data_IF_411095070785
#
_entry.id   IF_411095070785
#
_cell.length_a   1.000
_cell.length_b   1.000
_cell.length_c   1.000
_cell.angle_alpha   90.00
_cell.angle_beta   90.00
_cell.angle_gamma   90.00
#
_symmetry.space_group_name_H-M   'P 1'
#
loop_
_entity.id
_entity.type
_entity.pdbx_description
1 polymer ?
#
# COMPACT_ATOMS: atom_id res chain seq x y z
N UNK A 1 8.55 10.59 -27.40
CA UNK A 1 7.39 11.06 -27.92
C UNK A 1 6.21 9.95 -28.29
N UNK A 2 6.32 9.05 -29.06
CA UNK A 2 5.50 8.05 -29.10
C UNK A 2 5.29 7.08 -28.16
N UNK A 3 5.80 6.32 -27.13
CA UNK A 3 5.35 5.43 -26.13
C UNK A 3 4.69 6.24 -24.69
N UNK A 4 4.85 7.86 -24.91
CA UNK A 4 3.89 8.64 -23.88
C UNK A 4 2.48 8.95 -24.52
N UNK A 5 2.30 8.71 -25.76
CA UNK A 5 1.34 8.39 -26.23
C UNK A 5 0.48 6.99 -26.47
N UNK A 6 1.10 6.07 -26.46
CA UNK A 6 0.69 4.92 -26.74
C UNK A 6 0.58 4.06 -24.90
N UNK A 7 0.78 4.94 -24.47
CA UNK A 7 1.04 4.75 -22.65
C UNK A 7 -0.83 5.05 -21.99
N UNK A 8 -1.08 5.93 -22.95
CA UNK A 8 -2.55 6.10 -22.25
C UNK A 8 -3.62 4.86 -23.35
N UNK A 9 -3.13 4.47 -24.46
CA UNK A 9 -4.05 3.74 -24.93
C UNK A 9 -4.31 2.48 -23.89
N UNK A 10 -5.10 2.65 -23.04
CA UNK A 10 -5.48 1.47 -21.70
C UNK A 10 -6.05 0.33 -22.42
N UNK A 11 -7.03 0.81 -23.82
CA UNK A 11 -7.61 -0.24 -24.01
C UNK A 11 -6.57 -1.59 -24.54
N UNK A 12 -5.35 -1.35 -24.91
CA UNK A 12 -4.25 -2.09 -25.18
C UNK A 12 -4.59 -3.53 -24.83
N UNK A 13 -4.00 -4.53 -25.15
CA UNK A 13 -3.50 -5.67 -24.98
C UNK A 13 -2.44 -5.66 -23.33
N UNK A 14 -3.42 -6.15 -22.37
CA UNK A 14 -2.09 -5.96 -20.98
C UNK A 14 -0.62 -6.32 -21.37
N UNK A 15 -0.18 -7.16 -21.88
CA UNK A 15 1.05 -7.79 -22.05
C UNK A 15 1.73 -6.30 -22.98
N UNK A 16 1.27 -6.30 -24.25
CA UNK A 16 2.10 -4.91 -25.11
C UNK A 16 1.80 -3.49 -24.13
N UNK A 17 0.88 -3.22 -23.20
CA UNK A 17 0.51 -1.96 -22.75
C UNK A 17 2.22 -2.10 -21.41
N UNK A 18 1.97 -3.17 -21.02
CA UNK A 18 3.12 -3.16 -19.53
C UNK A 18 3.89 -3.19 -20.56
N UNK A 19 4.91 -3.80 -20.96
CA UNK A 19 5.95 -3.51 -22.71
C UNK A 19 6.57 -2.39 -22.63
N UNK A 20 5.39 -1.29 -23.30
CA UNK A 20 5.37 0.01 -23.38
C UNK A 20 5.49 0.71 -22.13
N UNK A 21 4.69 0.79 -21.14
CA UNK A 21 4.73 1.39 -19.95
C UNK A 21 6.48 0.98 -19.13
N UNK A 22 6.48 0.15 -19.04
CA UNK A 22 7.91 -0.15 -18.85
C UNK A 22 9.20 0.53 -19.77
N UNK A 23 9.15 0.46 -20.82
CA UNK A 23 10.08 0.96 -21.63
C UNK A 23 9.99 2.52 -21.72
N UNK A 24 8.73 3.36 -21.57
CA UNK A 24 8.94 4.24 -21.33
C UNK A 24 9.13 5.15 -19.78
N UNK A 25 8.99 4.05 -18.80
CA UNK A 25 9.51 4.95 -17.35
C UNK A 25 11.24 4.38 -16.93
N UNK A 26 11.80 2.94 -17.96
CA UNK A 26 12.63 2.91 -17.43
C UNK A 26 13.83 2.94 -18.79
N UNK A 27 13.40 3.28 -20.02
CA UNK A 27 14.31 3.53 -21.31
C UNK A 27 14.77 1.78 -21.20
N UNK A 28 14.48 0.71 -20.72
CA UNK A 28 14.97 -0.36 -21.12
C UNK A 28 13.93 -1.08 -22.00
N UNK A 29 14.02 -2.26 -22.47
CA UNK A 29 12.79 -3.41 -23.05
C UNK A 29 12.34 -4.22 -22.23
N UNK A 30 11.28 -4.54 -21.70
CA UNK A 30 10.77 -5.82 -20.93
C UNK A 30 11.06 -6.73 -21.48
N UNK A 31 11.62 -8.00 -20.80
CA UNK A 31 12.11 -9.72 -21.14
C UNK A 31 10.66 -10.33 -20.62
N UNK A 32 9.49 -10.51 -20.67
CA UNK A 32 8.74 -10.94 -20.41
C UNK A 32 8.48 -13.10 -20.26
N UNK A 33 9.85 -13.04 -21.42
CA UNK A 33 10.06 -14.48 -21.94
C UNK A 33 11.30 -15.08 -20.26
N UNK A 34 12.23 -14.16 -20.22
CA UNK A 34 12.92 -14.24 -19.20
C UNK A 34 13.24 -13.77 -18.25
N UNK A 35 12.57 -13.10 -17.56
CA UNK A 35 12.49 -11.69 -16.41
C UNK A 35 14.09 -12.05 -15.55
N UNK A 36 14.58 -11.35 -15.89
CA UNK A 36 16.07 -11.28 -14.46
C UNK A 36 15.81 -10.38 -13.74
N UNK A 37 15.67 -9.21 -14.03
CA UNK A 37 15.77 -8.11 -12.87
C UNK A 37 14.60 -7.97 -12.28
N UNK A 38 14.45 -7.29 -10.95
CA UNK A 38 13.29 -7.59 -10.02
C UNK A 38 12.03 -6.65 -10.77
N UNK A 39 12.31 -5.53 -11.46
CA UNK A 39 10.99 -5.03 -12.07
C UNK A 39 10.25 -5.82 -13.01
N UNK A 40 10.73 -6.50 -14.04
CA UNK A 40 11.03 -7.31 -14.97
C UNK A 40 9.74 -8.46 -14.09
N UNK A 41 10.36 -9.53 -13.38
CA UNK A 41 9.35 -9.92 -12.60
C UNK A 41 8.45 -9.76 -11.64
N UNK A 42 8.49 -8.02 -11.52
CA UNK A 42 7.33 -7.75 -11.01
C UNK A 42 6.01 -7.68 -12.33
N UNK A 43 6.26 -7.38 -13.38
CA UNK A 43 5.38 -6.98 -14.61
C UNK A 43 5.28 -8.47 -14.86
N UNK A 44 6.16 -9.60 -14.92
CA UNK A 44 5.72 -10.55 -14.99
C UNK A 44 4.68 -11.44 -14.74
N UNK A 45 4.68 -11.10 -13.22
CA UNK A 45 3.44 -11.34 -11.96
C UNK A 45 2.39 -10.37 -12.46
N UNK A 46 2.43 -9.32 -12.83
CA UNK A 46 1.16 -8.70 -13.30
C UNK A 46 0.52 -9.32 -14.42
N UNK A 47 1.29 -9.82 -15.62
CA UNK A 47 0.89 -10.12 -16.58
C UNK A 47 0.40 -11.93 -16.27
N UNK A 48 1.10 -12.55 -15.51
CA UNK A 48 0.85 -13.89 -15.68
C UNK A 48 0.05 -14.42 -14.51
N UNK A 49 0.58 -13.63 -13.36
CA UNK A 49 0.23 -14.72 -11.99
C UNK A 49 -1.65 -13.69 -12.05
N UNK A 50 -2.12 -15.09 -11.92
CA UNK A 50 -3.65 -14.11 -11.95
C UNK A 50 -4.64 -15.15 -10.72
N UNK A 51 -4.20 -14.99 -9.53
CA UNK A 51 -4.78 -15.02 -8.08
C UNK A 51 -5.51 -14.78 -8.07
N UNK A 52 -7.09 -15.22 -7.74
CA UNK A 52 -7.89 -14.54 -7.42
C UNK A 52 -8.03 -13.93 -6.12
N UNK A 53 -7.48 -14.61 -5.42
CA UNK A 53 -7.58 -14.04 -3.95
C UNK A 53 -6.48 -12.53 -3.69
N UNK A 54 -6.22 -12.22 -5.14
CA UNK A 54 -5.10 -10.81 -4.98
C UNK A 54 -6.16 -9.60 -4.78
N UNK A 55 -7.69 -9.91 -5.70
CA UNK A 55 -8.41 -8.94 -5.89
C UNK A 55 -9.25 -8.29 -4.26
N UNK A 56 -9.54 -9.50 -3.10
CA UNK A 56 -9.24 -9.47 -2.46
C UNK A 56 -8.18 -8.59 -1.06
N UNK A 57 -6.97 -8.98 -1.74
CA UNK A 57 -6.09 -7.96 -0.83
C UNK A 57 -5.49 -7.06 -1.31
N UNK A 58 -6.03 -6.49 -2.32
CA UNK A 58 -5.59 -5.20 -2.68
C UNK A 58 -6.95 -4.04 -2.45
N UNK A 59 -8.53 -4.78 -1.87
CA UNK A 59 -9.20 -3.84 -1.62
C UNK A 59 -9.08 -3.99 0.20
N UNK A 60 -9.08 -2.41 0.50
CA UNK A 60 -8.44 -2.28 2.09
C UNK A 60 -9.65 -2.72 2.90
N UNK A 61 -10.93 -2.75 2.70
CA UNK A 61 -11.60 -3.85 3.35
C UNK A 61 -11.80 -5.02 3.49
N UNK A 62 -11.93 -5.49 2.18
CA UNK A 62 -11.97 -7.18 2.07
C UNK A 62 -10.50 -7.90 2.69
N UNK A 63 -9.63 -7.11 2.69
CA UNK A 63 -8.10 -7.78 3.52
C UNK A 63 -8.34 -8.20 4.41
N UNK A 64 -9.04 -7.13 5.41
CA UNK A 64 -9.12 -7.19 6.62
C UNK A 64 -9.62 -8.42 7.12
N UNK A 65 -10.41 -9.20 6.79
CA UNK A 65 -11.15 -10.98 6.91
C UNK A 65 -9.89 -11.95 6.53
N UNK A 66 -9.09 -11.80 5.94
CA UNK A 66 -7.71 -12.21 5.49
C UNK A 66 -7.02 -12.41 6.03
N UNK A 67 -6.76 -10.74 6.98
CA UNK A 67 -5.13 -10.64 8.57
C UNK A 67 -5.97 -10.91 9.61
N UNK A 68 -7.40 -11.07 9.53
CA UNK A 68 -8.32 -11.90 11.03
C UNK A 68 -7.91 -12.94 10.91
N UNK A 69 -8.49 -13.96 9.74
CA UNK A 69 -8.04 -15.23 9.85
C UNK A 69 -6.65 -15.66 9.73
N UNK A 70 -5.70 -14.80 9.40
CA UNK A 70 -4.19 -15.38 9.01
C UNK A 70 -3.46 -15.39 10.51
N UNK A 71 -3.57 -14.41 11.22
CA UNK A 71 -2.96 -13.32 12.21
C UNK A 71 -3.79 -13.17 13.37
N UNK A 72 -5.01 -13.02 13.48
CA UNK A 72 -5.90 -12.16 14.29
C UNK A 72 -6.04 -10.67 14.44
N UNK A 73 -8.04 -10.77 14.64
CA UNK A 73 -8.05 -9.47 14.41
C UNK A 73 -7.17 -8.06 15.86
N UNK A 74 -6.22 -8.64 16.58
CA UNK A 74 -5.41 -7.83 17.27
C UNK A 74 -4.55 -6.64 16.16
N UNK A 75 -4.36 -7.39 15.10
CA UNK A 75 -3.53 -6.86 13.98
C UNK A 75 -4.22 -5.44 13.30
N UNK A 76 -5.49 -5.70 13.38
CA UNK A 76 -6.32 -4.65 12.63
C UNK A 76 -6.45 -3.24 13.39
N UNK A 77 -6.15 -2.26 12.64
CA UNK A 77 -6.69 -1.18 13.31
C UNK A 77 -8.25 -0.94 13.32
N UNK A 78 -8.83 0.12 14.20
CA UNK A 78 -10.21 0.22 14.02
C UNK A 78 -10.73 0.52 13.21
N UNK A 79 -12.12 -0.04 12.82
CA UNK A 79 -12.84 -0.18 11.69
C UNK A 79 -14.29 0.89 12.24
N UNK A 80 -14.22 2.51 11.97
CA UNK A 80 -15.46 2.98 12.89
C UNK A 80 -16.50 3.31 11.67
N UNK A 81 -16.24 2.78 10.03
CA UNK A 81 -17.44 3.27 9.20
C UNK A 81 -17.11 2.42 7.77
N UNK A 82 -18.07 1.59 7.03
CA UNK A 82 -18.07 1.61 5.95
C UNK A 82 -18.74 1.83 4.94
N UNK A 83 -18.85 2.79 3.92
CA UNK A 83 -19.43 3.41 2.84
C UNK A 83 -19.71 3.21 1.37
N UNK A 84 -20.85 3.05 0.59
CA UNK A 84 -20.81 2.80 -0.44
C UNK A 84 -20.59 4.55 -1.05
N UNK A 85 -21.59 5.08 -0.44
CA UNK A 85 -21.70 6.77 -0.87
C UNK A 85 -21.60 7.72 0.44
N UNK A 86 -21.16 8.81 -0.76
CA UNK A 86 -20.37 9.81 -0.10
C UNK A 86 -20.73 10.92 1.26
N UNK A 87 -22.30 10.27 0.68
CA UNK A 87 -23.59 11.05 1.63
C UNK A 87 -23.82 10.53 3.04
N UNK A 88 -23.62 9.03 3.29
CA UNK A 88 -23.69 8.24 4.25
C UNK A 88 -22.21 8.73 5.28
N UNK A 89 -21.31 9.31 5.22
CA UNK A 89 -20.66 9.70 6.22
C UNK A 89 -21.10 10.73 6.86
N UNK A 90 -21.51 10.46 7.93
CA UNK A 90 -21.84 10.83 9.21
C UNK A 90 -20.60 11.34 10.14
N UNK A 91 -19.66 12.61 9.34
CA UNK A 91 -18.84 13.21 10.42
C UNK A 91 -19.18 13.57 11.70
N UNK A 92 -20.23 13.83 12.51
CA UNK A 92 -20.80 13.81 13.59
C UNK A 92 -20.35 12.70 14.48
N UNK A 93 -20.36 11.60 13.66
CA UNK A 93 -20.30 10.58 15.24
C UNK A 93 -18.90 9.98 14.37
N UNK A 94 -18.36 10.27 13.84
CA UNK A 94 -16.37 10.29 13.58
C UNK A 94 -16.07 11.17 15.30
N UNK A 95 -15.03 10.18 15.87
CA UNK A 95 -14.17 10.67 16.41
C UNK A 95 -13.66 11.99 16.07
N UNK A 96 -12.50 13.09 16.96
CA UNK A 96 -12.11 13.75 16.82
C UNK A 96 -10.89 13.97 15.27
N UNK A 97 -10.08 12.72 15.46
CA UNK A 97 -9.18 12.17 14.83
C UNK A 97 -9.64 10.85 13.70
N UNK A 98 -9.40 11.03 12.83
CA UNK A 98 -9.77 9.98 12.13
C UNK A 98 -9.55 9.96 10.73
N UNK A 99 -9.43 8.38 9.93
CA UNK A 99 -8.77 8.26 8.56
C UNK A 99 -10.10 7.87 7.74
N UNK A 100 -10.02 9.07 6.34
CA UNK A 100 -10.89 8.25 5.50
C UNK A 100 -10.42 7.82 4.49
N UNK A 101 -10.47 6.38 4.13
CA UNK A 101 -9.25 5.61 2.89
C UNK A 101 -10.27 4.89 1.23
N UNK A 102 -10.33 5.25 0.31
CA UNK A 102 -11.20 4.80 -0.84
C UNK A 102 -10.32 2.87 -0.76
N UNK A 103 -11.11 1.96 -0.43
CA UNK A 103 -10.61 0.73 -0.24
C UNK A 103 -10.14 0.35 -1.77
N UNK A 104 -10.36 0.67 -2.86
CA UNK A 104 -9.98 0.67 -4.33
C UNK A 104 -9.23 1.11 -5.25
N UNK A 105 -8.06 1.35 -4.84
CA UNK A 105 -7.14 2.37 -5.13
C UNK A 105 -5.75 2.70 -4.24
N UNK A 106 -4.70 3.34 -4.52
CA UNK A 106 -3.18 4.58 -3.61
C UNK A 106 -3.19 5.63 -3.79
N UNK A 107 -3.23 5.70 -2.43
CA UNK A 107 -3.50 7.13 -2.05
C UNK A 107 -4.47 8.17 -2.01
N UNK A 108 -5.59 7.26 -1.82
CA UNK A 108 -7.02 7.97 -1.75
C UNK A 108 -7.15 7.96 -0.72
N UNK A 109 -6.78 8.57 0.35
CA UNK A 109 -6.50 9.06 2.16
C UNK A 109 -7.20 10.20 2.07
N UNK A 110 -8.18 10.44 2.94
CA UNK A 110 -8.39 11.88 3.98
C UNK A 110 -7.62 11.57 5.45
N UNK A 111 -6.84 12.01 5.42
CA UNK A 111 -6.50 12.41 7.42
C UNK A 111 -7.01 13.50 7.78
N UNK A 112 -7.80 13.55 8.91
CA UNK A 112 -8.33 14.02 9.65
C UNK A 112 -7.56 14.65 11.47
N UNK A 113 -6.64 15.51 11.61
CA UNK A 113 -6.43 15.59 12.96
C UNK A 113 -7.00 16.24 13.64
N UNK A 114 -7.92 17.62 13.13
CA UNK A 114 -8.85 18.17 13.72
C UNK A 114 -10.29 18.53 12.78
N UNK A 115 -11.02 17.55 13.18
CA UNK A 115 -12.52 17.59 13.04
C UNK A 115 -13.13 19.57 12.89
N UNK A 116 -12.98 19.96 13.37
CA UNK A 116 -13.27 21.32 13.79
C UNK A 116 -13.06 21.88 12.45
N UNK A 117 -11.87 21.52 11.70
CA UNK A 117 -10.99 22.28 9.91
C UNK A 117 -11.54 21.38 9.15
N UNK A 118 -12.60 20.45 9.27
CA UNK A 118 -13.31 19.76 8.12
C UNK A 118 -14.08 20.23 7.60
N UNK A 119 -14.46 20.71 6.20
CA UNK A 119 -15.07 20.71 5.07
C UNK A 119 -15.69 19.58 4.77
N UNK A 120 -16.68 19.20 5.51
CA UNK A 120 -17.53 18.21 4.87
C UNK A 120 -18.42 17.75 3.20
N UNK A 121 -18.16 19.28 2.60
CA UNK A 121 -18.35 19.27 1.32
C UNK A 121 -17.00 19.29 0.64
N UNK A 122 -16.33 20.02 0.76
CA UNK A 122 -15.10 18.96 0.13
C UNK A 122 -14.90 17.92 0.10
N UNK A 123 -14.90 17.40 1.65
CA UNK A 123 -14.28 15.48 1.51
C UNK A 123 -15.58 15.24 0.70
N UNK A 124 -16.88 15.33 0.55
CA UNK A 124 -17.89 14.84 -0.08
C UNK A 124 -17.33 14.79 -1.29
N UNK A 125 -16.87 16.12 -1.92
CA UNK A 125 -16.60 15.98 -3.81
C UNK A 125 -15.25 15.05 -4.17
N UNK A 126 -14.51 15.05 -2.77
CA UNK A 126 -12.87 13.93 -3.16
C UNK A 126 -13.63 12.65 -3.04
N UNK A 127 -14.39 12.31 -1.99
CA UNK A 127 -14.77 11.07 -2.10
C UNK A 127 -15.47 10.53 -3.88
N UNK A 128 -16.38 11.03 -4.11
CA UNK A 128 -17.39 11.05 -5.45
C UNK A 128 -16.11 10.58 -6.50
N UNK A 129 -15.01 11.48 -6.23
CA UNK A 129 -14.11 11.84 -7.25
C UNK A 129 -13.33 10.56 -7.32
N UNK A 130 -13.07 9.72 -6.17
CA UNK A 130 -12.49 8.52 -5.74
C UNK A 130 -13.58 7.28 -6.12
N UNK A 131 -14.84 7.25 -5.44
CA UNK A 131 -15.81 6.32 -6.09
C UNK A 131 -15.98 6.41 -7.39
N UNK A 132 -16.07 7.32 -8.37
CA UNK A 132 -16.25 7.27 -9.54
C UNK A 132 -14.90 6.53 -10.45
N UNK A 133 -13.67 6.06 -9.96
CA UNK A 133 -12.64 6.04 -10.94
C UNK A 133 -12.50 4.65 -10.56
N UNK A 134 -12.02 3.97 -11.59
CA UNK A 134 -11.24 2.16 -11.41
C UNK A 134 -9.56 2.56 -11.29
N UNK A 135 -9.11 2.60 -10.20
CA UNK A 135 -7.21 2.29 -10.35
C UNK A 135 -6.94 0.94 -11.06
N UNK A 136 -7.42 0.51 -11.61
CA UNK A 136 -6.65 -0.50 -12.56
C UNK A 136 -6.44 0.20 -14.09
N UNK A 137 -7.67 1.09 -14.48
CA UNK A 137 -6.61 2.14 -15.66
C UNK A 137 -5.93 3.41 -15.05
N UNK A 138 -5.38 3.16 -13.49
CA UNK A 138 -4.61 4.10 -13.31
C UNK A 138 -3.17 3.86 -12.72
N UNK A 139 -2.97 2.49 -12.10
CA UNK A 139 -2.00 1.90 -11.59
C UNK A 139 -0.97 0.90 -12.58
N UNK A 140 -1.56 1.19 -14.26
CA UNK A 140 -0.61 0.90 -15.21
C UNK A 140 -1.26 -0.66 -15.47
N UNK A 141 -2.45 -1.08 -15.26
CA UNK A 141 -3.22 -2.32 -15.78
C UNK A 141 -2.92 -3.29 -14.91
N UNK A 142 -2.35 -3.04 -13.49
CA UNK A 142 -3.14 -4.28 -11.86
C UNK A 142 -4.04 -4.60 -12.61
N UNK A 143 -4.45 -6.02 -12.91
CA UNK A 143 -5.57 -6.51 -12.73
C UNK A 143 -6.43 -6.71 -11.58
N UNK A 144 -5.59 -7.06 -10.50
CA UNK A 144 -6.42 -7.11 -9.02
C UNK A 144 -7.23 -5.93 -8.56
N UNK A 145 -6.67 -4.94 -9.51
CA UNK A 145 -8.09 -3.50 -9.12
C UNK A 145 -9.52 -3.20 -9.99
N UNK A 146 -9.02 -4.30 -11.20
CA UNK A 146 -10.23 -4.23 -12.19
C UNK A 146 -11.64 -3.85 -11.60
N UNK A 147 -11.92 -5.28 -10.29
CA UNK A 147 -13.21 -5.61 -10.12
C UNK A 147 -13.50 -5.37 -8.16
N UNK A 148 -12.44 -4.73 -7.87
CA UNK A 148 -12.45 -4.01 -6.60
C UNK A 148 -13.89 -3.14 -6.70
N UNK A 149 -14.72 -3.47 -5.42
CA UNK A 149 -15.89 -2.68 -5.71
C UNK A 149 -15.85 -1.17 -4.75
N UNK A 150 -16.03 -0.31 -5.74
CA UNK A 150 -15.57 1.40 -4.77
C UNK A 150 -16.43 1.22 -3.61
N UNK A 151 -15.04 1.85 -2.44
CA UNK A 151 -16.21 1.86 -0.64
C UNK A 151 -15.42 2.74 -0.26
N UNK A 152 -15.66 3.79 0.59
CA UNK A 152 -14.89 3.93 1.38
C UNK A 152 -14.87 3.17 2.98
N UNK A 153 -13.63 3.65 3.31
CA UNK A 153 -13.77 2.84 4.95
C UNK A 153 -13.46 4.25 5.96
N UNK A 154 -13.84 4.26 7.22
CA UNK A 154 -13.19 5.66 8.18
C UNK A 154 -12.47 4.73 9.46
N UNK A 155 -11.10 4.68 9.79
CA UNK A 155 -10.50 3.88 10.70
C UNK A 155 -10.22 5.07 11.57
N UNK A 156 -9.99 4.50 12.79
CA UNK A 156 -9.17 5.44 13.87
C UNK A 156 -7.48 6.09 13.54
N UNK A 157 -7.47 6.95 13.68
CA UNK A 157 -6.01 7.89 13.51
C UNK A 157 -4.98 7.21 14.35
N UNK A 158 -4.40 6.99 13.70
CA UNK A 158 -2.65 5.97 14.37
C UNK A 158 -1.69 7.13 14.81
N UNK A 159 -1.53 7.10 15.61
CA UNK A 159 -0.39 8.32 16.36
C UNK A 159 0.62 6.92 17.22
N UNK A 160 1.84 7.56 16.82
CA UNK A 160 2.93 6.97 17.96
C UNK A 160 3.44 7.93 19.13
N UNK A 161 3.78 7.67 20.15
CA UNK A 161 4.20 8.12 21.17
C UNK A 161 5.56 8.54 20.88
N UNK A 162 5.98 10.16 20.98
CA UNK A 162 6.92 10.67 21.09
C UNK A 162 7.47 10.79 19.62
N UNK A 163 6.90 10.52 18.34
CA UNK A 163 6.88 10.94 16.99
C UNK A 163 5.75 11.86 16.24
N UNK A 164 6.14 12.17 15.88
CA UNK A 164 5.40 13.24 14.49
C UNK A 164 4.83 12.51 13.59
N UNK A 165 5.32 11.58 13.03
CA UNK A 165 4.62 10.63 12.47
C UNK A 165 5.11 9.37 12.41
N UNK A 166 3.83 8.43 12.50
CA UNK A 166 4.57 6.82 12.39
C UNK A 166 5.04 6.10 11.62
N UNK A 167 6.05 5.14 11.75
CA UNK A 167 7.05 4.25 11.19
C UNK A 167 6.35 3.16 10.24
N UNK A 168 6.69 3.21 9.09
CA UNK A 168 5.82 2.46 8.01
C UNK A 168 7.05 1.22 7.73
N UNK A 169 6.64 0.31 8.17
CA UNK A 169 7.74 -1.29 7.86
C UNK A 169 7.15 -1.82 6.50
N UNK A 170 7.62 -1.83 5.38
CA UNK A 170 7.17 -2.56 4.69
C UNK A 170 8.24 -4.16 4.08
N UNK A 171 7.60 -5.18 4.35
CA UNK A 171 8.30 -6.39 4.36
C UNK A 171 8.46 -7.17 2.93
N UNK A 172 9.26 -6.91 2.33
CA UNK A 172 9.17 -7.29 0.91
C UNK A 172 9.59 -9.02 0.95
N UNK A 173 8.32 -10.00 0.62
CA UNK A 173 8.43 -11.32 1.08
C UNK A 173 8.59 -12.17 -0.33
N UNK A 174 9.16 -13.01 -0.31
CA UNK A 174 9.30 -14.14 -1.65
C UNK A 174 9.18 -15.66 -1.33
N UNK A 175 8.78 -16.00 -2.05
CA UNK A 175 8.39 -17.42 -1.67
C UNK A 175 7.67 -17.77 -0.14
N UNK A 176 6.64 -16.45 0.29
CA UNK A 176 6.79 -17.05 1.73
C UNK A 176 7.14 -15.98 2.65
N UNK A 177 8.74 -15.79 2.21
CA UNK A 177 9.67 -15.22 3.27
C UNK A 177 10.10 -14.03 3.32
N UNK A 178 10.19 -13.04 4.29
CA UNK A 178 10.58 -11.75 3.89
C UNK A 178 11.79 -11.62 3.89
N UNK A 179 12.70 -11.47 2.83
CA UNK A 179 14.17 -11.10 2.73
C UNK A 179 14.46 -9.86 2.77
N UNK A 180 13.90 -8.85 2.90
CA UNK A 180 14.10 -6.97 3.46
C UNK A 180 13.10 -6.44 3.90
N UNK A 181 13.55 -5.36 4.50
CA UNK A 181 12.83 -4.53 4.60
C UNK A 181 12.81 -2.51 3.83
N UNK A 182 11.70 -1.92 3.85
CA UNK A 182 11.91 -0.93 3.61
C UNK A 182 11.27 -0.16 4.50
N UNK A 183 12.07 0.74 5.08
CA UNK A 183 11.33 1.57 6.58
C UNK A 183 11.26 3.36 5.75
N UNK A 184 9.84 3.63 6.00
CA UNK A 184 9.26 5.02 5.53
C UNK A 184 9.58 5.58 6.93
N UNK A 185 9.67 7.05 7.26
CA UNK A 185 9.99 7.74 7.95
C UNK A 185 9.60 9.13 7.94
N UNK A 186 8.79 10.04 9.03
CA UNK A 186 8.04 11.15 8.38
C UNK A 186 7.33 11.41 7.38
N UNK A 187 6.67 10.51 6.51
CA UNK A 187 6.26 10.93 5.77
C UNK A 187 5.09 12.47 5.10
N UNK A 188 5.05 13.18 6.30
CA UNK A 188 4.23 14.40 6.48
C UNK A 188 5.24 15.67 5.98
N UNK A 189 6.26 15.36 6.71
CA UNK A 189 7.68 16.74 6.55
C UNK A 189 8.91 16.32 5.69
N UNK A 190 9.46 15.94 5.95
CA UNK A 190 10.81 15.45 5.23
C UNK A 190 11.07 13.38 5.17
N UNK A 191 9.80 13.39 4.32
CA UNK A 191 9.55 11.93 3.77
C UNK A 191 11.96 11.27 3.69
N UNK A 192 11.64 10.27 4.33
CA UNK A 192 13.15 9.81 4.11
C UNK A 192 12.49 8.50 4.22
N UNK A 193 13.43 7.34 3.55
CA UNK A 193 13.36 6.36 3.15
C UNK A 193 14.74 5.12 3.38
N UNK A 194 14.73 4.36 3.78
CA UNK A 194 15.86 3.06 4.15
C UNK A 194 15.48 1.61 4.00
N UNK A 195 16.30 1.02 2.99
CA UNK A 195 16.33 -0.87 2.51
C UNK A 195 17.23 -0.91 4.28
N UNK A 196 16.37 -2.62 4.90
CA UNK A 196 17.28 -3.01 6.00
C UNK A 196 17.07 -4.42 5.53
N UNK A 197 18.13 -5.03 5.99
CA UNK A 197 18.41 -6.81 5.46
C UNK A 197 17.50 -6.80 7.25
N UNK A 198 16.70 -8.42 7.35
CA UNK A 198 16.25 -8.84 8.44
C UNK A 198 17.22 -8.42 9.60
N UNK A 199 18.29 -8.28 9.42
CA UNK A 199 19.67 -8.45 10.77
C UNK A 199 19.52 -6.82 11.05
N UNK A 200 19.09 -6.25 10.94
CA UNK A 200 18.77 -4.50 10.69
C UNK A 200 19.83 -3.10 10.45
N UNK A 201 20.62 -4.28 9.28
CA UNK A 201 21.58 -3.47 8.61
C UNK A 201 21.10 -3.10 7.22
N UNK A 202 21.67 -1.75 6.88
CA UNK A 202 21.27 -0.99 6.18
C UNK A 202 21.87 -1.79 4.74
N UNK A 203 21.02 -1.71 3.87
CA UNK A 203 21.35 -2.49 1.94
C UNK A 203 22.04 -1.67 1.82
N UNK A 204 22.96 -1.88 0.49
CA UNK A 204 23.46 -1.18 -0.38
C UNK A 204 22.87 -0.51 -1.59
N UNK A 205 21.58 -0.34 -1.55
CA UNK A 205 21.01 0.39 -2.44
C UNK A 205 19.69 1.13 -2.04
N UNK A 206 18.92 2.31 -2.87
CA UNK A 206 18.10 2.95 -1.94
C UNK A 206 16.95 3.73 -3.05
N UNK A 207 15.86 4.07 -2.93
CA UNK A 207 15.13 4.69 -3.99
C UNK A 207 16.32 5.88 -4.07
N UNK A 208 15.91 6.61 -5.02
CA UNK A 208 16.26 7.78 -5.82
C UNK A 208 15.31 9.10 -5.70
N UNK A 209 13.90 8.80 -5.73
CA UNK A 209 13.04 9.75 -5.00
C UNK A 209 12.93 10.37 -3.31
N UNK A 210 13.50 9.49 -2.47
CA UNK A 210 13.73 9.65 -0.75
C UNK A 210 15.24 9.59 -0.74
N UNK A 211 15.66 10.80 0.19
CA UNK A 211 16.55 10.33 0.89
C UNK A 211 16.59 9.57 1.86
N UNK A 212 17.79 8.67 1.92
CA UNK A 212 18.04 8.33 3.41
C UNK A 212 18.03 8.73 4.38
N UNK A 213 17.68 8.35 5.36
CA UNK A 213 17.78 8.93 6.79
C UNK A 213 18.98 8.47 7.47
N UNK A 214 19.74 9.32 8.42
CA UNK A 214 20.89 9.46 9.00
C UNK A 214 20.90 9.18 10.56
N UNK A 215 19.86 9.07 11.24
CA UNK A 215 19.06 8.50 12.69
C UNK A 215 19.00 7.28 12.39
N UNK A 216 20.06 6.52 13.46
CA UNK A 216 19.82 5.40 13.82
C UNK A 216 18.81 5.14 14.35
N UNK A 217 17.81 4.68 13.29
CA UNK A 217 16.81 3.92 14.03
C UNK A 217 16.75 2.30 14.80
N UNK A 218 16.41 2.18 15.94
CA UNK A 218 16.21 1.15 16.84
C UNK A 218 15.61 -0.04 16.00
N UNK A 219 16.22 -0.99 16.76
CA UNK A 219 15.12 -2.06 15.76
C UNK A 219 13.98 -2.54 16.96
N UNK A 220 12.89 -2.65 16.83
CA UNK A 220 11.71 -2.35 17.38
C UNK A 220 11.56 -3.58 18.33
N UNK A 221 11.57 -3.61 19.93
CA UNK A 221 11.56 -5.14 20.37
C UNK A 221 10.63 -5.88 20.23
N UNK A 222 9.35 -5.85 19.52
CA UNK A 222 8.58 -6.79 18.95
C UNK A 222 8.97 -6.88 17.39
N UNK A 223 10.48 -7.24 17.22
CA UNK A 223 10.48 -7.24 16.15
C UNK A 223 10.36 -8.74 15.31
N UNK A 224 10.75 -9.82 16.59
CA UNK A 224 10.33 -11.39 16.36
C UNK A 224 9.12 -11.56 15.60
N UNK A 225 7.79 -10.85 16.51
CA UNK A 225 6.57 -10.79 16.54
C UNK A 225 6.22 -10.09 14.80
N UNK A 226 6.43 -9.23 14.83
CA UNK A 226 6.41 -8.65 13.21
C UNK A 226 6.96 -10.22 11.97
N UNK A 227 8.11 -10.46 12.75
CA UNK A 227 8.26 -11.05 11.08
C UNK A 227 7.47 -12.36 11.55
N UNK A 228 7.33 -12.93 12.38
CA UNK A 228 5.85 -14.14 12.78
C UNK A 228 5.12 -13.62 11.79
N UNK A 229 4.36 -12.52 12.13
CA UNK A 229 2.80 -11.74 11.43
C UNK A 229 3.24 -12.01 9.73
N UNK A 230 4.13 -11.36 9.23
CA UNK A 230 4.59 -11.25 8.02
C UNK A 230 4.22 -12.23 7.15
N UNK A 231 5.46 -13.97 7.64
CA UNK A 231 5.47 -15.17 7.30
C UNK A 231 4.26 -16.00 7.58
N UNK A 232 3.44 -15.43 8.24
CA UNK A 232 2.08 -15.86 8.07
C UNK A 232 0.76 -15.22 6.83
N UNK A 233 1.00 -13.98 6.75
CA UNK A 233 0.82 -13.09 5.70
C UNK A 233 1.09 -13.86 4.40
N UNK A 234 2.16 -13.84 3.98
CA UNK A 234 3.48 -13.84 2.95
C UNK A 234 3.11 -15.33 2.44
N UNK A 235 2.87 -16.25 3.55
CA UNK A 235 3.39 -18.24 3.16
C UNK A 235 2.81 -18.19 1.91
N UNK A 236 1.59 -18.07 0.91
CA UNK A 236 1.11 -18.60 -0.26
C UNK A 236 1.69 -17.78 -1.44
N UNK A 237 2.67 -16.78 -1.83
CA UNK A 237 2.47 -15.90 -2.64
C UNK A 237 3.82 -16.26 -2.60
N UNK A 238 4.28 -16.17 -4.13
CA UNK A 238 5.47 -16.03 -5.01
C UNK A 238 6.54 -14.59 -4.47
N UNK A 239 5.59 -13.20 -4.58
CA UNK A 239 5.97 -12.16 -3.67
C UNK A 239 4.75 -11.22 -3.58
N UNK A 240 5.18 -11.06 -2.46
CA UNK A 240 3.78 -9.69 -1.87
C UNK A 240 4.74 -8.93 -0.60
N UNK A 241 4.38 -7.55 -0.72
CA UNK A 241 4.76 -6.96 0.14
C UNK A 241 3.79 -7.12 0.99
N UNK A 242 3.99 -6.88 2.30
CA UNK A 242 3.23 -6.58 3.41
C UNK A 242 3.86 -5.54 4.38
N UNK A 243 2.67 -4.43 4.67
CA UNK A 243 2.95 -3.43 5.47
C UNK A 243 2.40 -3.32 6.76
N UNK A 244 3.76 -2.87 7.69
CA UNK A 244 3.01 -2.67 8.92
C UNK A 244 3.49 -1.11 9.58
N UNK A 245 2.58 -1.31 10.51
CA UNK A 245 2.75 -0.15 11.37
C UNK A 245 3.17 -0.51 13.18
N UNK A 246 4.53 0.09 13.56
CA UNK A 246 4.87 -0.56 14.81
C UNK A 246 4.57 0.67 15.97
N UNK A 247 3.56 0.92 16.35
CA UNK A 247 3.41 2.23 17.84
C UNK A 247 3.81 1.59 18.85
N UNK A 248 5.01 1.94 19.16
CA UNK A 248 5.59 1.90 20.60
C UNK A 248 4.97 0.30 21.03
N UNK A 249 5.18 -0.79 20.21
CA UNK A 249 5.10 -2.36 20.68
C UNK A 249 3.82 -2.75 19.96
N UNK A 250 2.90 -1.64 19.90
CA UNK A 250 1.84 -2.30 19.01
C UNK A 250 1.71 -2.47 17.47
N UNK A 251 1.63 -3.66 17.19
CA UNK A 251 1.68 -3.67 15.76
C UNK A 251 0.49 -3.76 15.28
N UNK A 252 0.36 -3.14 13.52
CA UNK A 252 -1.06 -2.90 13.34
C UNK A 252 -0.53 -3.37 11.46
N UNK A 253 -1.85 -3.53 10.72
CA UNK A 253 -1.61 -3.75 9.86
C UNK A 253 -2.01 -2.52 8.59
N UNK A 254 -1.28 -2.30 7.89
CA UNK A 254 -1.36 -0.74 7.00
C UNK A 254 -2.21 -0.90 5.97
#
# INVERSE_FOLDING_TARGET
MLLGLIKKLKFLPQPFYVEVYYEYYTGKKLDLTTPREFNEKIQWLKVYYKDPRLTQLVDKYSVRSFVKERVGAKYLNELLGVYENPNEVDFSALPDKFVIKGVHGYNWNLIVEDKSQLSAWKARLKFRKWLSRNYYYRGGLEWAYKHVKPRLIAEAYLEEIGRKSISDYKFFCFNGEPRFIQVDLDRKESHSRRYLDLDWNPLPFRDTDYPPFDEILEKPENYEEMLQVVRKLAHDFPFVRVDLYNLSGRIVFG
#
